data_IF_818828982834
#
_entry.id   IF_818828982834
#
_cell.length_a   1.000
_cell.length_b   1.000
_cell.length_c   1.000
_cell.angle_alpha   90.00
_cell.angle_beta   90.00
_cell.angle_gamma   90.00
#
_symmetry.space_group_name_H-M   'P 1'
#
loop_
_entity.id
_entity.type
_entity.pdbx_description
1 polymer ?
#
# COMPACT_ATOMS: atom_id res chain seq x y z
N UNK A 1 62.50 7.60 6.41
CA UNK A 1 61.17 6.44 5.68
C UNK A 1 60.23 5.42 6.48
N UNK A 2 59.13 6.22 6.37
CA UNK A 2 57.79 5.10 6.94
C UNK A 2 57.51 4.39 6.27
N UNK A 3 57.53 3.05 6.74
CA UNK A 3 57.29 1.81 6.43
C UNK A 3 55.44 2.13 5.42
N UNK A 4 55.90 1.70 4.50
CA UNK A 4 54.54 2.10 3.93
C UNK A 4 53.22 0.95 4.36
N UNK A 5 53.50 -0.06 4.42
CA UNK A 5 52.89 -1.55 5.34
C UNK A 5 52.03 -0.95 6.33
N UNK A 6 53.29 -0.10 7.32
CA UNK A 6 52.34 0.56 8.91
C UNK A 6 51.48 1.65 8.32
N UNK A 7 51.95 2.43 7.43
CA UNK A 7 50.89 3.50 7.37
C UNK A 7 49.59 2.62 6.70
N UNK A 8 49.83 2.02 5.82
CA UNK A 8 47.76 1.14 5.47
C UNK A 8 47.66 0.69 6.42
N UNK A 9 48.07 -0.32 7.52
CA UNK A 9 47.38 -0.44 8.53
C UNK A 9 46.65 0.68 9.37
N UNK A 10 47.59 1.82 9.88
CA UNK A 10 46.81 3.09 10.65
C UNK A 10 45.86 3.10 10.08
N UNK A 11 45.66 3.73 8.75
CA UNK A 11 44.52 3.93 8.07
C UNK A 11 43.04 3.57 8.11
N UNK A 12 43.37 1.88 7.98
CA UNK A 12 42.51 1.17 8.17
C UNK A 12 41.68 0.90 9.17
N UNK A 13 42.49 0.76 10.46
CA UNK A 13 42.14 0.99 11.81
C UNK A 13 41.34 2.53 11.86
N UNK A 14 42.06 3.59 11.73
CA UNK A 14 41.28 5.15 11.79
C UNK A 14 39.87 5.11 11.21
N UNK A 15 39.88 4.33 9.85
CA UNK A 15 38.48 4.19 9.53
C UNK A 15 37.47 3.43 9.63
N UNK A 16 38.11 2.32 10.41
CA UNK A 16 36.83 1.30 11.32
C UNK A 16 36.39 2.06 12.25
N UNK A 17 37.37 2.48 12.84
CA UNK A 17 36.41 3.47 14.33
C UNK A 17 35.96 4.17 13.88
N UNK A 18 36.19 5.16 12.99
CA UNK A 18 34.96 6.47 12.21
C UNK A 18 33.71 5.35 11.65
N UNK A 19 33.62 4.23 11.32
CA UNK A 19 32.55 3.45 11.16
C UNK A 19 31.75 3.08 11.95
N UNK A 20 32.28 2.56 13.41
CA UNK A 20 31.99 2.18 14.78
C UNK A 20 30.97 3.10 15.14
N UNK A 21 31.58 4.61 15.24
CA UNK A 21 30.85 5.85 15.80
C UNK A 21 30.13 6.38 15.15
N UNK A 22 30.50 5.94 13.96
CA UNK A 22 29.31 6.33 13.24
C UNK A 22 27.64 6.00 13.06
N UNK A 23 27.80 4.36 13.77
CA UNK A 23 26.70 3.63 14.04
C UNK A 23 26.13 3.83 15.20
N UNK A 24 26.96 4.21 15.93
CA UNK A 24 26.59 4.60 17.60
C UNK A 24 26.06 5.63 17.64
N UNK A 25 26.61 6.53 16.65
CA UNK A 25 25.69 7.95 17.03
C UNK A 25 24.26 7.72 16.59
N UNK A 26 23.83 7.40 14.84
CA UNK A 26 22.78 7.33 14.28
C UNK A 26 21.85 6.46 15.00
N UNK A 27 21.99 6.02 16.72
CA UNK A 27 20.57 5.35 17.06
C UNK A 27 19.62 6.68 17.86
N UNK A 28 18.74 6.85 17.07
CA UNK A 28 17.74 8.07 16.99
C UNK A 28 17.06 8.22 18.20
N UNK A 29 16.47 9.23 18.97
CA UNK A 29 15.12 8.92 20.04
C UNK A 29 14.36 8.25 19.42
N UNK A 30 13.72 7.63 20.27
CA UNK A 30 11.83 7.34 20.20
C UNK A 30 11.35 7.92 21.08
N UNK A 31 10.81 9.07 20.39
CA UNK A 31 9.72 10.16 21.15
C UNK A 31 8.35 9.17 20.74
N UNK A 32 8.21 8.64 22.38
CA UNK A 32 6.74 8.26 22.89
C UNK A 32 5.80 9.06 22.56
N UNK A 33 4.78 8.98 22.10
CA UNK A 33 3.29 9.68 22.09
C UNK A 33 2.38 8.82 22.94
N UNK A 34 1.57 9.56 23.85
CA UNK A 34 0.80 9.31 25.26
C UNK A 34 -0.50 9.02 24.84
N UNK A 35 -1.12 7.86 23.86
CA UNK A 35 -2.58 7.63 23.97
C UNK A 35 -3.32 8.14 25.20
N UNK A 36 -4.78 8.41 25.09
CA UNK A 36 -5.49 8.06 26.12
C UNK A 36 -6.92 8.92 25.64
N UNK A 37 -7.61 7.34 25.20
CA UNK A 37 -8.96 7.65 24.57
C UNK A 37 -10.06 7.62 26.04
N UNK A 38 -10.82 8.83 26.59
CA UNK A 38 -11.90 8.12 27.51
C UNK A 38 -13.70 8.52 26.82
N UNK A 39 -14.23 7.64 26.42
CA UNK A 39 -15.55 7.38 26.38
C UNK A 39 -16.44 8.10 27.41
N UNK A 40 -17.42 8.43 26.89
CA UNK A 40 -19.10 8.57 28.08
C UNK A 40 -20.32 9.39 27.92
N UNK A 41 -20.64 8.41 27.41
CA UNK A 41 -22.47 8.73 26.78
C UNK A 41 -23.24 8.24 28.38
N UNK A 42 -24.23 9.56 28.70
CA UNK A 42 -25.51 9.48 28.09
C UNK A 42 -26.28 10.74 28.26
N UNK A 43 -27.80 10.11 27.48
CA UNK A 43 -29.09 10.71 27.71
C UNK A 43 -29.41 11.92 27.47
N UNK A 44 -30.65 12.59 26.73
CA UNK A 44 -31.55 12.90 27.08
C UNK A 44 -31.76 14.44 27.37
N UNK A 45 -32.42 15.33 26.99
CA UNK A 45 -33.81 16.03 27.11
C UNK A 45 -34.44 16.91 26.09
N UNK A 46 -35.55 17.30 26.58
CA UNK A 46 -36.61 18.13 25.22
C UNK A 46 -37.25 19.42 25.27
N UNK A 47 -37.72 19.34 23.63
CA UNK A 47 -37.96 20.46 23.77
C UNK A 47 -37.73 21.59 23.32
N UNK A 48 -38.10 22.04 22.27
CA UNK A 48 -38.12 23.48 20.94
C UNK A 48 -38.25 24.01 20.29
N UNK A 49 -39.50 23.53 19.56
CA UNK A 49 -40.01 24.36 18.39
C UNK A 49 -40.34 25.70 18.35
N UNK A 50 -39.98 26.42 16.98
CA UNK A 50 -41.01 26.38 16.29
C UNK A 50 -40.29 26.90 14.94
N UNK A 51 -41.01 26.41 13.48
CA UNK A 51 -41.25 27.14 12.38
C UNK A 51 -40.29 27.24 11.25
N UNK A 52 -41.10 26.32 10.00
CA UNK A 52 -40.74 26.51 8.88
C UNK A 52 -41.59 25.92 7.37
N UNK A 53 -42.62 26.28 7.31
CA UNK A 53 -43.16 25.92 5.64
C UNK A 53 -42.22 24.92 4.71
N UNK A 54 -42.98 23.52 4.35
CA UNK A 54 -43.57 23.31 3.19
C UNK A 54 -43.78 22.22 2.20
N UNK A 55 -45.37 22.09 2.47
CA UNK A 55 -45.88 21.16 1.57
C UNK A 55 -45.70 19.81 1.27
N UNK A 56 -46.40 18.68 1.75
CA UNK A 56 -46.89 17.42 1.31
C UNK A 56 -47.42 17.60 -0.13
N UNK A 57 -47.44 16.83 -0.89
CA UNK A 57 -47.91 16.52 -2.16
C UNK A 57 -48.11 14.70 -1.98
N UNK A 58 -49.15 14.43 -2.33
CA UNK A 58 -50.07 12.93 -2.56
C UNK A 58 -49.42 11.83 -3.13
N UNK A 59 -49.49 10.66 -3.35
CA UNK A 59 -48.85 9.28 -3.89
C UNK A 59 -49.79 9.05 -5.35
N UNK A 60 -49.39 8.48 -5.93
CA UNK A 60 -49.41 7.39 -7.15
C UNK A 60 -49.40 7.70 -8.35
N UNK A 61 -48.84 6.49 -8.97
CA UNK A 61 -48.60 5.85 -10.57
C UNK A 61 -47.81 6.20 -11.56
N UNK A 62 -46.88 4.98 -11.58
CA UNK A 62 -46.17 4.99 -13.14
C UNK A 62 -45.20 4.79 -13.24
N UNK A 63 -44.57 3.19 -13.45
CA UNK A 63 -43.91 2.06 -14.02
C UNK A 63 -42.23 2.97 -14.96
N UNK A 64 -41.13 2.47 -14.94
CA UNK A 64 -40.62 1.12 -15.59
C UNK A 64 -39.41 0.68 -14.69
N UNK A 65 -39.08 -0.74 -14.65
CA UNK A 65 -38.24 -1.52 -13.75
C UNK A 65 -36.89 -1.19 -13.95
N UNK A 66 -36.19 -1.18 -12.99
CA UNK A 66 -34.47 -1.05 -13.38
C UNK A 66 -34.07 -2.55 -14.07
N UNK A 67 -33.88 -1.78 -15.16
CA UNK A 67 -32.60 -2.59 -16.05
C UNK A 67 -31.50 -2.69 -15.95
N UNK A 68 -30.59 -3.38 -15.68
CA UNK A 68 -29.13 -3.29 -15.36
C UNK A 68 -28.32 -2.78 -15.63
N UNK A 69 -27.94 -1.41 -14.88
CA UNK A 69 -26.43 -0.99 -15.25
C UNK A 69 -25.74 -1.92 -16.02
N UNK A 70 -25.35 -1.84 -17.37
CA UNK A 70 -24.16 -2.56 -17.67
C UNK A 70 -23.05 -1.73 -17.42
N UNK A 71 -22.44 -1.78 -16.62
CA UNK A 71 -20.83 -1.28 -16.42
C UNK A 71 -20.40 -0.94 -17.99
N UNK A 72 -19.96 -0.09 -18.93
CA UNK A 72 -19.36 0.03 -19.77
C UNK A 72 -18.38 0.02 -19.36
N UNK A 73 -17.41 -1.21 -19.55
CA UNK A 73 -15.70 -1.37 -19.64
C UNK A 73 -15.26 -0.52 -20.75
N UNK A 74 -14.55 0.73 -20.05
CA UNK A 74 -13.67 1.29 -21.21
C UNK A 74 -12.96 0.75 -22.48
N UNK A 75 -13.13 0.65 -23.61
CA UNK A 75 -12.78 -0.10 -24.34
C UNK A 75 -11.01 -0.15 -24.73
N UNK A 76 -10.45 0.72 -23.83
CA UNK A 76 -9.03 0.43 -23.52
C UNK A 76 -8.44 0.00 -22.29
N UNK A 77 -9.06 -0.71 -21.67
CA UNK A 77 -8.75 -1.62 -20.33
C UNK A 77 -7.90 -2.56 -20.80
N UNK A 78 -6.72 -2.64 -19.87
CA UNK A 78 -5.38 -3.82 -20.06
C UNK A 78 -5.84 -4.75 -18.61
N UNK A 79 -5.43 -5.54 -18.95
CA UNK A 79 -4.93 -6.93 -17.69
C UNK A 79 -3.87 -7.32 -17.29
N UNK A 80 -3.70 -8.04 -15.98
CA UNK A 80 -2.26 -8.54 -15.52
C UNK A 80 -2.97 -9.36 -14.70
N UNK A 81 -2.11 -10.21 -14.05
CA UNK A 81 -2.57 -11.38 -13.45
C UNK A 81 -1.65 -11.28 -12.16
N UNK A 82 -2.09 -10.71 -10.85
CA UNK A 82 -1.45 -11.62 -9.67
C UNK A 82 -1.67 -12.61 -9.10
N UNK A 83 -0.54 -13.22 -8.60
CA UNK A 83 -0.50 -14.82 -7.92
C UNK A 83 0.53 -14.28 -6.80
N UNK A 84 -0.40 -14.71 -5.16
CA UNK A 84 -0.06 -14.57 -4.26
C UNK A 84 -0.40 -15.67 -3.18
N UNK A 85 0.36 -16.91 -2.98
CA UNK A 85 0.51 -17.81 -1.97
C UNK A 85 -0.62 -18.44 -3.14
N UNK A 86 -1.80 -18.45 -2.46
CA UNK A 86 -3.67 -19.29 -3.23
C UNK A 86 -4.06 -18.23 -3.83
N UNK A 87 -3.91 -16.88 -3.95
CA UNK A 87 -4.59 -15.83 -4.38
C UNK A 87 -3.68 -16.12 -6.02
N UNK A 88 -4.71 -15.78 -6.74
CA UNK A 88 -4.79 -15.53 -7.92
C UNK A 88 -6.27 -14.81 -8.87
N UNK A 89 -5.46 -13.25 -9.35
CA UNK A 89 -6.82 -12.35 -9.39
C UNK A 89 -6.21 -11.96 -10.68
N UNK A 90 -7.07 -10.96 -12.05
CA UNK A 90 -7.35 -10.32 -12.77
C UNK A 90 -6.81 -9.46 -12.51
N UNK A 91 -6.41 -8.29 -12.30
CA UNK A 91 -6.18 -6.79 -12.52
C UNK A 91 -6.76 -6.19 -13.85
N UNK A 92 -7.79 -5.29 -13.70
CA UNK A 92 -8.09 -4.46 -14.80
C UNK A 92 -7.91 -3.10 -14.42
N UNK A 93 -7.03 -2.56 -15.67
CA UNK A 93 -6.35 -1.24 -15.41
C UNK A 93 -6.45 -0.41 -17.14
N UNK A 94 -6.14 1.03 -16.71
CA UNK A 94 -5.72 1.50 -18.08
C UNK A 94 -4.51 1.69 -18.07
N UNK A 95 -4.10 2.03 -19.19
CA UNK A 95 -2.89 2.17 -19.48
C UNK A 95 -1.98 3.44 -19.39
N UNK A 96 -0.54 3.07 -18.95
CA UNK A 96 0.00 3.84 -17.62
C UNK A 96 -0.27 3.72 -16.52
N UNK A 97 -1.01 3.28 -16.18
CA UNK A 97 -1.18 2.33 -14.85
C UNK A 97 0.01 2.00 -14.26
N UNK A 98 0.38 2.97 -12.61
CA UNK A 98 1.35 2.90 -11.93
C UNK A 98 0.64 1.29 -10.76
N UNK A 99 1.54 -0.17 -10.62
CA UNK A 99 1.09 -1.24 -9.80
C UNK A 99 0.52 -0.79 -8.47
N UNK A 100 0.89 0.11 -7.94
CA UNK A 100 0.07 0.43 -6.25
C UNK A 100 -1.17 0.96 -6.28
N UNK A 101 -1.55 2.05 -7.72
CA UNK A 101 -2.83 2.31 -7.70
C UNK A 101 -3.52 1.17 -8.61
N UNK A 102 -2.94 0.07 -9.07
CA UNK A 102 -3.67 -1.02 -9.38
C UNK A 102 -4.57 -1.60 -8.39
N UNK A 103 -3.48 -2.21 -7.35
CA UNK A 103 -3.62 -2.86 -6.08
C UNK A 103 -4.73 -2.00 -5.31
N UNK A 104 -4.61 -0.88 -4.93
CA UNK A 104 -5.63 0.09 -4.12
C UNK A 104 -6.69 -0.11 -4.62
N UNK A 105 -7.25 -0.15 -6.42
CA UNK A 105 -8.06 -0.17 -7.28
C UNK A 105 -8.58 -1.23 -6.72
N UNK A 106 -8.11 -2.31 -6.97
CA UNK A 106 -8.29 -3.62 -6.44
C UNK A 106 -8.94 -3.98 -5.36
N UNK A 107 -8.08 -3.48 -3.89
CA UNK A 107 -8.55 -3.29 -2.78
C UNK A 107 -10.14 -2.39 -2.83
N UNK A 108 -9.99 -1.64 -3.18
CA UNK A 108 -11.33 -0.37 -2.96
C UNK A 108 -12.52 -1.27 -3.70
N UNK A 109 -12.21 -2.35 -4.73
CA UNK A 109 -13.34 -3.31 -4.97
C UNK A 109 -13.53 -4.20 -4.59
N UNK A 110 -12.48 -4.49 -3.26
CA UNK A 110 -12.48 -5.94 -2.62
C UNK A 110 -12.29 -7.09 -3.20
N UNK A 111 -11.60 -6.74 -3.94
CA UNK A 111 -10.86 -8.11 -4.77
C UNK A 111 -9.74 -8.69 -4.34
N UNK A 112 -8.78 -8.15 -3.70
CA UNK A 112 -7.91 -8.09 -2.89
C UNK A 112 -7.87 -7.53 -1.49
N UNK A 113 -6.76 -8.54 -0.57
CA UNK A 113 -6.48 -7.85 1.02
C UNK A 113 -4.77 -7.43 1.00
N UNK A 114 -4.39 -6.40 0.84
CA UNK A 114 -3.10 -6.07 0.89
C UNK A 114 -2.58 -5.23 2.18
N UNK A 115 -1.35 -5.07 2.91
CA UNK A 115 -0.66 -4.11 3.47
C UNK A 115 0.57 -3.73 3.81
N UNK A 116 1.15 -2.80 3.90
CA UNK A 116 2.49 -2.23 3.89
C UNK A 116 2.34 -0.81 4.80
N UNK A 117 3.84 -0.67 4.35
CA UNK A 117 4.21 1.17 4.66
C UNK A 117 4.69 1.82 3.79
N UNK A 118 4.30 2.87 3.41
CA UNK A 118 4.74 4.36 2.76
C UNK A 118 6.28 4.39 3.58
N UNK A 119 6.95 5.05 2.45
CA UNK A 119 8.08 5.66 3.01
C UNK A 119 7.99 6.95 2.02
N UNK A 120 8.46 8.01 2.59
CA UNK A 120 8.63 9.36 2.06
C UNK A 120 9.79 9.07 1.08
N UNK A 121 9.30 9.68 -0.18
CA UNK A 121 10.42 9.76 -1.21
C UNK A 121 11.07 8.27 -1.49
N UNK A 122 10.83 6.90 -0.85
CA UNK A 122 10.50 5.56 -1.57
C UNK A 122 9.69 4.73 -1.91
N UNK A 123 8.74 4.92 -1.58
CA UNK A 123 7.02 4.97 -2.20
C UNK A 123 6.43 3.91 -1.37
N UNK A 124 5.50 3.16 -1.34
CA UNK A 124 4.09 2.03 -0.47
C UNK A 124 5.26 0.79 -0.83
N UNK A 125 5.68 -0.09 0.44
CA UNK A 125 6.47 -1.27 0.64
C UNK A 125 5.35 -2.45 1.18
N UNK A 126 4.72 -3.30 0.38
CA UNK A 126 4.27 -4.34 0.31
C UNK A 126 4.43 -5.33 1.62
N UNK A 127 4.33 -5.27 2.68
CA UNK A 127 4.50 -6.37 4.06
C UNK A 127 3.66 -7.37 3.84
N UNK A 128 2.49 -6.98 3.52
CA UNK A 128 1.20 -8.52 3.38
C UNK A 128 0.23 -8.35 2.18
N UNK A 129 0.38 -9.68 1.46
CA UNK A 129 -0.86 -9.35 0.41
C UNK A 129 -1.24 -11.43 0.41
N UNK A 130 -2.59 -10.84 0.18
CA UNK A 130 -3.18 -12.33 0.12
C UNK A 130 -2.97 -13.23 1.15
N UNK A 131 -2.21 -14.04 1.39
CA UNK A 131 -2.10 -14.63 2.48
C UNK A 131 -0.53 -15.20 2.80
N UNK A 132 0.18 -14.11 2.09
CA UNK A 132 1.52 -14.22 2.22
C UNK A 132 1.96 -12.50 3.37
N UNK A 133 3.00 -13.30 4.16
CA UNK A 133 3.43 -12.44 5.43
C UNK A 133 4.59 -11.96 5.29
N UNK A 134 5.30 -10.77 4.84
CA UNK A 134 6.65 -10.79 5.44
C UNK A 134 7.01 -10.67 6.93
N UNK A 135 7.99 -11.70 7.07
CA UNK A 135 8.58 -11.79 8.58
C UNK A 135 9.84 -11.37 8.44
N UNK A 136 10.70 -11.52 9.62
CA UNK A 136 11.86 -11.34 10.61
C UNK A 136 12.93 -11.63 9.76
N UNK A 137 12.66 -13.03 9.07
CA UNK A 137 13.72 -13.90 8.20
C UNK A 137 13.17 -13.96 6.66
N UNK A 138 12.26 -13.87 6.43
CA UNK A 138 11.49 -14.14 4.96
C UNK A 138 11.19 -12.62 4.16
N UNK A 139 11.70 -11.69 3.32
CA UNK A 139 11.12 -10.78 2.76
C UNK A 139 9.46 -11.07 1.80
N UNK A 140 9.06 -9.85 1.57
CA UNK A 140 8.08 -10.27 0.50
C UNK A 140 8.70 -10.29 -0.68
N UNK A 141 8.91 -10.48 -1.89
CA UNK A 141 9.31 -10.05 -3.10
C UNK A 141 8.73 -10.29 -4.06
N UNK A 142 8.40 -9.45 -5.13
CA UNK A 142 7.62 -9.54 -6.56
C UNK A 142 8.58 -9.88 -7.57
N UNK A 143 7.97 -10.63 -8.71
CA UNK A 143 8.36 -10.50 -9.63
C UNK A 143 7.68 -10.50 -10.91
N UNK A 144 8.34 -9.50 -12.14
CA UNK A 144 7.51 -9.69 -13.13
C UNK A 144 7.54 -10.23 -14.47
N UNK A 145 6.87 -11.49 -15.05
CA UNK A 145 7.09 -12.22 -15.91
C UNK A 145 8.24 -13.30 -15.95
N UNK A 146 8.28 -13.82 -14.51
CA UNK A 146 9.28 -15.03 -13.93
C UNK A 146 10.46 -14.03 -13.72
N UNK A 147 10.88 -13.08 -13.97
CA UNK A 147 12.33 -11.92 -13.44
C UNK A 147 11.67 -11.36 -11.95
N UNK A 148 12.14 -11.18 -11.24
CA UNK A 148 12.52 -10.27 -9.64
C UNK A 148 12.83 -8.65 -10.49
N UNK A 149 11.38 -8.04 -9.55
CA UNK A 149 11.20 -6.96 -9.94
C UNK A 149 12.32 -5.53 -9.74
N UNK A 150 12.88 -5.10 -10.51
CA UNK A 150 13.68 -3.87 -10.11
C UNK A 150 13.63 -2.82 -9.63
N UNK A 151 12.68 -2.35 -9.39
CA UNK A 151 11.90 -1.18 -8.78
C UNK A 151 10.78 -1.57 -7.91
N UNK A 152 9.96 -0.70 -6.87
CA UNK A 152 9.27 -0.94 -6.57
C UNK A 152 7.56 -0.70 -6.91
N UNK A 153 6.75 -1.37 -6.37
CA UNK A 153 5.02 -1.51 -6.80
C UNK A 153 4.70 0.28 -7.32
N UNK A 154 5.13 1.15 -6.29
CA UNK A 154 4.93 2.77 -6.67
C UNK A 154 5.33 3.36 -7.89
N UNK A 155 7.05 2.46 -8.38
CA UNK A 155 7.19 3.02 -9.56
C UNK A 155 7.13 2.04 -10.79
N UNK A 156 6.44 1.00 -10.56
CA UNK A 156 6.05 0.05 -11.64
C UNK A 156 5.42 0.60 -12.35
N UNK A 157 5.14 1.01 -13.90
CA UNK A 157 4.04 0.84 -15.13
C UNK A 157 3.76 -0.22 -15.15
N UNK A 158 2.17 -0.78 -15.23
CA UNK A 158 1.84 -2.14 -15.64
C UNK A 158 1.68 -2.14 -17.28
N UNK A 159 1.84 -3.83 -17.55
CA UNK A 159 1.80 -3.27 -19.11
C UNK A 159 0.85 -4.95 -19.09
N UNK A 160 -0.41 -4.25 -20.12
CA UNK A 160 -0.82 -5.94 -20.87
C UNK A 160 -0.48 -6.85 -20.96
N UNK A 161 -1.09 -8.00 -20.03
CA UNK A 161 -0.87 -9.50 -19.76
C UNK A 161 0.21 -9.79 -19.39
N UNK A 162 0.91 -8.60 -18.16
CA UNK A 162 1.79 -8.75 -17.15
C UNK A 162 1.54 -10.22 -15.95
N UNK A 163 2.13 -10.71 -15.62
CA UNK A 163 2.12 -12.04 -14.90
C UNK A 163 2.71 -11.69 -13.51
N UNK A 164 2.29 -10.59 -12.65
CA UNK A 164 3.17 -10.43 -11.29
C UNK A 164 2.80 -11.51 -10.25
N UNK A 165 4.12 -12.22 -9.81
CA UNK A 165 3.71 -13.04 -8.77
C UNK A 165 4.91 -12.35 -7.40
N UNK A 166 4.34 -12.94 -6.46
CA UNK A 166 4.83 -12.64 -4.43
C UNK A 166 5.02 -13.86 -4.52
N UNK A 167 6.01 -13.61 -3.61
CA UNK A 167 6.99 -15.04 -3.18
C UNK A 167 7.64 -14.30 -1.91
N UNK A 168 7.74 -15.37 -0.60
CA UNK A 168 8.24 -14.87 0.46
C UNK A 168 9.88 -15.63 0.23
N UNK A 169 10.96 -14.63 0.36
CA UNK A 169 12.31 -15.05 0.56
C UNK A 169 13.05 -15.43 1.74
#
# INVERSE_FOLDING_TARGET
>A
MKNPKKLYIETIILLFFCVVIFFVYTKEEKITTPSQVKTEAPLLDKEGVPAGNLKKNHLASGTPPQQGREETIPENTQSATVLAGEMNINLSFLPNTIFYDALIQARDANKITFSGKNYPGLGFFVTDIGTLHAGSRKYLIYYINGKEATVGVSAYTLKKGDVIEWKLE
#
